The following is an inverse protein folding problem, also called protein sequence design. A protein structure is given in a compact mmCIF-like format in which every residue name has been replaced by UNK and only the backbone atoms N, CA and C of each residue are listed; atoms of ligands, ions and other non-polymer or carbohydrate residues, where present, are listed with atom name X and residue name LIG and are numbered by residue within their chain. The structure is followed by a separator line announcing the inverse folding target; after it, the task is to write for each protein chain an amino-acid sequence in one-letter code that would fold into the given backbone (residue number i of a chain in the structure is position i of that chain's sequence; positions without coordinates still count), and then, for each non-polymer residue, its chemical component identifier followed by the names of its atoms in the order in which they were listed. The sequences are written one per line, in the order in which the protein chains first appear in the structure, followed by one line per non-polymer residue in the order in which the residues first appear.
data_IF_877789600175
#
_entry.id   IF_877789600175
#
_cell.length_a   1.000
_cell.length_b   1.000
_cell.length_c   1.000
_cell.angle_alpha   90.00
_cell.angle_beta   90.00
_cell.angle_gamma   90.00
#
_symmetry.space_group_name_H-M   'P 1'
#
loop_
_entity.id
_entity.type
_entity.pdbx_description
1 polymer ?
#
# COMPACT_ATOMS: atom_id res chain seq x y z
N UNK A 1 8.26 12.49 -10.95
CA UNK A 1 6.63 12.72 -10.82
C UNK A 1 5.84 11.61 -10.13
N UNK A 2 5.74 10.93 -9.59
CA UNK A 2 4.88 9.46 -9.29
C UNK A 2 3.60 10.15 -9.16
N UNK A 3 2.92 9.56 -10.18
CA UNK A 3 1.49 9.94 -10.49
C UNK A 3 0.61 9.64 -9.25
N UNK A 4 -0.26 10.23 -8.88
CA UNK A 4 -1.27 9.42 -7.15
C UNK A 4 -1.92 8.24 -8.02
N UNK A 5 -2.73 8.57 -9.21
CA UNK A 5 -3.64 7.32 -9.80
C UNK A 5 -3.32 6.43 -9.83
N UNK A 6 -1.47 5.87 -10.43
CA UNK A 6 -0.93 4.84 -10.73
C UNK A 6 -0.58 4.14 -9.33
N UNK A 7 0.00 4.97 -8.20
CA UNK A 7 0.43 4.41 -7.21
C UNK A 7 -1.05 3.77 -6.68
N UNK A 8 -1.98 4.66 -6.49
CA UNK A 8 -3.44 3.73 -6.16
C UNK A 8 -4.07 2.83 -6.93
N UNK A 9 -3.52 2.44 -8.55
CA UNK A 9 -3.33 1.11 -8.92
C UNK A 9 -2.59 0.27 -8.46
N UNK A 10 -1.53 0.55 -8.37
CA UNK A 10 -0.54 -0.27 -7.69
C UNK A 10 -0.45 -0.90 -6.56
N UNK A 11 -1.22 -0.17 -5.52
CA UNK A 11 -1.56 -0.28 -3.92
C UNK A 11 -2.73 -1.80 -4.15
N UNK A 12 -3.71 -1.68 -5.44
CA UNK A 12 -4.70 -3.03 -5.59
C UNK A 12 -4.20 -4.22 -6.21
N UNK A 13 -2.82 -4.05 -6.39
CA UNK A 13 -2.49 -5.56 -6.94
C UNK A 13 -1.36 -5.66 -5.73
N UNK A 14 -0.89 -5.12 -4.20
CA UNK A 14 -0.36 -5.46 -3.48
C UNK A 14 -0.39 -6.99 -3.28
N UNK A 15 -1.28 -7.44 -2.77
CA UNK A 15 -1.09 -9.07 -2.50
C UNK A 15 -0.93 -9.80 -3.84
N UNK A 16 -1.16 -9.63 -4.83
CA UNK A 16 -0.88 -10.39 -6.29
C UNK A 16 0.30 -10.86 -6.54
N UNK A 17 1.27 -9.34 -6.55
CA UNK A 17 3.01 -9.29 -6.66
C UNK A 17 3.74 -10.14 -5.33
N UNK A 18 5.03 -10.58 -5.72
CA UNK A 18 6.14 -10.74 -4.99
C UNK A 18 6.10 -9.98 -4.32
N UNK A 19 6.97 -9.93 -2.63
CA UNK A 19 7.45 -9.46 -1.53
C UNK A 19 8.35 -8.00 -2.12
N UNK A 20 9.32 -8.10 -2.98
CA UNK A 20 10.06 -7.52 -3.22
C UNK A 20 8.89 -5.96 -4.00
N UNK A 21 8.31 -6.48 -5.32
CA UNK A 21 7.61 -5.34 -5.66
C UNK A 21 6.41 -4.58 -4.65
N UNK A 22 5.93 -5.57 -3.88
CA UNK A 22 4.83 -4.88 -3.07
C UNK A 22 5.73 -4.02 -2.17
N UNK A 23 6.88 -4.01 -1.66
CA UNK A 23 7.90 -3.11 -0.79
C UNK A 23 7.82 -1.68 -1.98
N UNK A 24 8.35 -1.70 -3.35
CA UNK A 24 8.37 -0.84 -4.15
C UNK A 24 6.87 -0.44 -4.26
N UNK A 25 5.79 -0.57 -4.11
CA UNK A 25 4.48 -0.33 -4.35
C UNK A 25 4.10 0.61 -3.05
N UNK A 26 4.89 0.30 -1.74
CA UNK A 26 4.44 0.79 -0.49
C UNK A 26 5.24 2.52 -0.60
N UNK A 27 6.36 2.10 -0.84
CA UNK A 27 7.62 2.80 -0.65
C UNK A 27 6.99 4.00 -1.89
N UNK A 28 6.68 4.14 -3.33
CA UNK A 28 5.70 5.32 -3.97
C UNK A 28 4.63 5.83 -3.54
N UNK A 29 4.21 4.47 -2.25
CA UNK A 29 2.72 5.27 -1.93
C UNK A 29 3.58 6.17 -0.76
N UNK A 30 4.34 5.80 0.21
CA UNK A 30 5.22 7.08 0.67
C UNK A 30 5.42 8.08 0.74
N UNK A 31 6.12 7.86 -0.69
CA UNK A 31 6.69 9.23 -1.27
C UNK A 31 5.32 10.71 -2.06
N UNK A 32 3.96 10.01 -1.82
CA UNK A 32 2.64 10.75 -2.66
C UNK A 32 2.38 11.16 -1.56
N UNK A 33 2.41 10.16 -0.21
CA UNK A 33 1.80 11.33 0.85
C UNK A 33 2.76 12.26 1.80
N UNK A 34 4.07 11.94 1.26
CA UNK A 34 5.50 12.93 1.92
C UNK A 34 4.85 14.42 1.06
N UNK A 35 4.11 14.59 -0.46
CA UNK A 35 4.67 15.65 -1.33
C UNK A 35 3.71 16.42 -1.01
N UNK A 36 3.51 17.50 -0.39
CA UNK A 36 2.81 18.30 -0.12
C UNK A 36 2.07 19.14 -1.64
N UNK A 37 2.68 19.27 -2.48
CA UNK A 37 1.59 19.41 -3.90
C UNK A 37 0.56 18.91 -4.38
N UNK A 38 0.66 17.33 -3.59
CA UNK A 38 -0.43 16.47 -3.71
C UNK A 38 -1.56 16.80 -3.15
N UNK A 39 -2.53 16.74 -3.75
CA UNK A 39 -3.93 16.91 -3.58
C UNK A 39 -3.91 16.54 -1.85
N UNK A 40 -5.09 16.59 -0.92
CA UNK A 40 -5.58 16.20 -0.12
C UNK A 40 -6.33 15.02 -0.47
N UNK A 41 -7.13 15.36 -1.28
CA UNK A 41 -8.28 13.69 -1.45
C UNK A 41 -7.15 12.58 -2.18
N UNK A 42 -6.26 12.96 -2.94
CA UNK A 42 -5.15 11.89 -3.24
C UNK A 42 -4.62 10.85 -2.06
N UNK A 43 -3.83 11.97 -1.57
CA UNK A 43 -3.32 11.36 -0.07
C UNK A 43 -4.46 10.86 0.84
N UNK A 44 -5.04 11.15 1.31
CA UNK A 44 -6.42 10.52 1.59
C UNK A 44 -6.87 9.05 0.86
N UNK A 45 -6.61 9.02 -0.14
CA UNK A 45 -7.30 7.83 -1.00
C UNK A 45 -6.23 6.72 -1.15
N UNK A 46 -4.74 7.26 -0.92
CA UNK A 46 -3.56 6.51 -1.03
C UNK A 46 -3.65 6.12 0.52
N UNK A 47 -3.57 6.95 1.45
CA UNK A 47 -3.71 6.35 2.76
C UNK A 47 -4.37 5.28 3.29
N UNK A 48 -5.58 5.35 3.07
CA UNK A 48 -6.72 4.63 3.28
C UNK A 48 -6.10 3.13 2.56
N UNK A 49 -5.85 2.83 1.38
CA UNK A 49 -5.66 1.64 0.85
C UNK A 49 -4.95 1.15 1.32
N UNK A 50 -3.84 2.19 1.34
CA UNK A 50 -2.37 1.43 2.01
C UNK A 50 -2.32 0.68 3.28
N UNK A 51 -3.42 0.97 4.03
CA UNK A 51 -3.89 1.09 5.76
C UNK A 51 -4.51 -0.59 5.26
N UNK A 52 -5.63 -0.18 4.79
CA UNK A 52 -6.33 -1.84 4.25
C UNK A 52 -5.29 -2.66 3.52
N UNK A 53 -4.58 -2.67 2.67
CA UNK A 53 -3.34 -3.52 2.07
C UNK A 53 -2.52 -4.26 3.09
N UNK A 54 -2.16 -3.18 4.03
CA UNK A 54 -1.15 -3.73 5.51
C UNK A 54 -1.79 -4.23 6.36
N UNK A 55 -3.59 -3.80 6.51
CA UNK A 55 -4.15 -5.27 7.34
C UNK A 55 -4.50 -6.15 6.97
N UNK A 56 -4.83 -6.51 5.32
CA UNK A 56 -5.13 -7.61 5.01
C UNK A 56 -3.69 -8.27 4.93
N UNK A 57 -2.96 -7.87 4.56
CA UNK A 57 -1.14 -8.73 4.95
C UNK A 57 -1.08 -9.38 6.33
N UNK A 58 -1.45 -8.59 7.23
CA UNK A 58 -1.62 -8.92 8.47
C UNK A 58 -2.42 -9.94 8.75
N UNK A 59 -3.37 -9.94 8.35
CA UNK A 59 -4.26 -10.91 8.76
C UNK A 59 -3.68 -12.15 8.19
N UNK A 60 -3.84 -12.09 6.81
CA UNK A 60 -2.64 -13.72 5.66
C UNK A 60 -1.81 -13.85 6.29
N UNK A 61 -0.68 -13.44 6.87
CA UNK A 61 0.79 -13.59 7.66
C UNK A 61 0.32 -14.39 9.42
N UNK A 62 -0.76 -14.21 10.04
CA UNK A 62 -1.32 -14.63 11.16
C UNK A 62 -2.34 -15.89 10.69
N UNK A 63 -2.16 -16.26 9.88
CA UNK A 63 -2.65 -18.07 9.98
C UNK A 63 -2.10 -18.83 10.95
N UNK A 64 -2.80 -19.86 11.75
CA UNK A 64 -2.55 -20.44 12.69
C UNK A 64 -1.77 -21.33 12.78
N UNK A 65 -0.18 -21.73 12.32
CA UNK A 65 0.57 -22.53 12.24
C UNK A 65 1.38 -22.51 13.75
N UNK A 66 1.00 -22.00 14.49
CA UNK A 66 1.17 -21.72 15.94
C UNK A 66 0.56 -22.29 17.15
N UNK A 67 0.17 -23.15 16.66
CA UNK A 67 -0.45 -24.07 18.16
C UNK A 67 0.59 -24.99 18.64
N UNK A 68 1.16 -25.03 19.64
CA UNK A 68 2.09 -25.48 20.53
C UNK A 68 1.55 -26.64 21.35
#
# INVERSE_FOLDING_TARGET
MTNPQDVLEHLQHLEEVDTVQSAEYREEAQEVLADDTVSLKWRRAIADRLNQANHDLALHTVSPEESY
#
